data_IF_017823072431
#
_entry.id   IF_017823072431
#
_cell.length_a   1.000
_cell.length_b   1.000
_cell.length_c   1.000
_cell.angle_alpha   90.00
_cell.angle_beta   90.00
_cell.angle_gamma   90.00
#
_symmetry.space_group_name_H-M   'P 1'
#
loop_
_entity.id
_entity.type
_entity.pdbx_description
1 polymer ?
#
# COMPACT_ATOMS: atom_id res chain seq x y z
N UNK A 1 1.69 -66.54 23.83
CA UNK A 1 0.73 -65.70 23.70
C UNK A 1 1.07 -64.12 23.10
N UNK A 2 0.23 -63.64 22.33
CA UNK A 2 0.40 -62.53 21.54
C UNK A 2 -0.83 -61.56 22.60
N UNK A 3 -0.27 -60.26 23.29
CA UNK A 3 -0.57 -58.76 23.47
C UNK A 3 -0.16 -57.83 23.74
N UNK A 4 0.04 -56.91 23.13
CA UNK A 4 -0.88 -55.98 22.48
C UNK A 4 0.10 -55.01 22.16
N UNK A 5 0.30 -54.49 20.88
CA UNK A 5 0.94 -53.15 20.12
C UNK A 5 0.40 -52.03 20.95
N UNK A 6 0.14 -50.90 21.01
CA UNK A 6 0.01 -49.28 21.35
C UNK A 6 -0.40 -49.04 22.48
N UNK A 7 0.29 -47.94 23.02
CA UNK A 7 0.34 -46.91 23.91
C UNK A 7 1.23 -45.63 24.34
N UNK A 8 0.37 -44.90 23.01
CA UNK A 8 0.73 -43.40 23.76
C UNK A 8 2.02 -42.48 23.40
N UNK A 9 2.17 -42.60 21.89
CA UNK A 9 2.96 -40.84 21.62
C UNK A 9 1.88 -39.46 21.75
N UNK A 10 2.45 -39.05 23.02
CA UNK A 10 1.47 -37.68 23.13
C UNK A 10 2.09 -37.04 24.07
N UNK A 11 3.53 -36.38 23.08
CA UNK A 11 3.97 -35.30 23.82
C UNK A 11 4.41 -34.25 22.58
N UNK A 12 3.90 -34.53 21.27
CA UNK A 12 4.30 -33.73 20.66
C UNK A 12 3.57 -32.55 19.85
N UNK A 13 1.89 -32.53 20.37
CA UNK A 13 0.91 -31.66 20.08
C UNK A 13 0.63 -30.67 20.65
N UNK A 14 1.29 -30.36 21.36
CA UNK A 14 0.97 -28.70 22.21
C UNK A 14 1.76 -27.66 21.87
N UNK A 15 3.08 -28.02 20.77
CA UNK A 15 3.57 -26.58 20.17
C UNK A 15 3.35 -26.33 18.54
N UNK A 16 2.20 -27.12 18.21
CA UNK A 16 2.14 -26.54 17.09
C UNK A 16 0.27 -26.14 16.91
N UNK A 17 -0.36 -26.08 17.86
CA UNK A 17 -1.71 -24.76 18.17
C UNK A 17 -1.21 -23.63 18.26
N UNK A 18 0.22 -22.89 18.55
CA UNK A 18 0.66 -21.86 18.73
C UNK A 18 0.53 -20.81 17.27
N UNK A 19 1.07 -22.02 16.56
CA UNK A 19 1.36 -21.84 14.92
C UNK A 19 0.40 -21.32 14.06
N UNK A 20 -1.08 -21.45 14.41
CA UNK A 20 -2.27 -21.57 13.79
C UNK A 20 -3.09 -20.04 14.11
N UNK A 21 -2.35 -19.20 14.64
CA UNK A 21 -2.85 -17.84 14.51
C UNK A 21 -2.19 -16.51 14.14
N UNK A 22 -0.58 -17.09 13.56
CA UNK A 22 0.06 -16.50 12.69
C UNK A 22 0.17 -17.09 11.35
N UNK A 23 -1.16 -16.86 10.77
CA UNK A 23 -1.41 -17.00 9.05
C UNK A 23 -0.86 -16.58 8.13
N UNK A 24 0.70 -16.99 8.24
CA UNK A 24 1.74 -16.92 7.00
C UNK A 24 3.08 -18.17 7.69
N UNK A 25 2.64 -18.91 7.23
CA UNK A 25 3.17 -20.72 6.83
C UNK A 25 3.95 -20.02 5.13
N UNK A 26 5.32 -20.20 5.55
CA UNK A 26 5.99 -19.88 3.74
C UNK A 26 5.94 -21.30 3.26
N UNK A 27 5.41 -21.29 2.25
CA UNK A 27 5.58 -22.08 1.50
C UNK A 27 7.07 -22.42 0.48
N UNK A 28 7.34 -23.92 1.01
CA UNK A 28 8.71 -24.09 0.29
C UNK A 28 9.26 -24.05 -1.17
N UNK A 29 9.79 -22.72 -1.10
CA UNK A 29 10.22 -22.11 -2.26
C UNK A 29 10.25 -22.85 -3.66
N UNK A 30 9.33 -22.69 -4.42
CA UNK A 30 9.99 -22.44 -5.50
C UNK A 30 10.19 -21.19 -6.38
N UNK A 31 11.94 -21.71 -6.25
CA UNK A 31 12.57 -19.75 -6.94
C UNK A 31 11.66 -19.77 -8.42
N UNK A 32 10.79 -18.65 -8.05
CA UNK A 32 10.00 -17.38 -8.55
C UNK A 32 10.35 -16.47 -7.98
N UNK A 33 11.81 -16.02 -8.07
CA UNK A 33 12.32 -14.78 -7.61
C UNK A 33 11.25 -14.20 -8.20
N UNK A 34 10.92 -13.04 -7.85
CA UNK A 34 10.13 -12.04 -8.33
C UNK A 34 10.81 -11.41 -9.45
N UNK A 35 10.92 -11.13 -10.32
CA UNK A 35 11.29 -10.41 -11.52
C UNK A 35 11.68 -9.59 -10.94
N UNK A 36 12.49 -8.65 -10.16
CA UNK A 36 12.39 -7.42 -10.44
C UNK A 36 12.87 -6.54 -11.92
N UNK A 37 11.39 -6.91 -12.22
CA UNK A 37 11.58 -5.65 -13.56
C UNK A 37 12.18 -4.55 -13.28
N UNK A 38 13.77 -4.74 -13.67
CA UNK A 38 14.33 -3.70 -13.72
C UNK A 38 13.21 -2.61 -14.93
N UNK A 39 13.04 -1.77 -14.18
CA UNK A 39 12.28 -0.59 -14.88
C UNK A 39 13.52 -0.08 -15.58
N UNK A 40 13.22 -0.16 -17.15
CA UNK A 40 14.69 0.01 -17.83
C UNK A 40 14.56 1.88 -17.81
N UNK A 41 15.65 2.27 -17.49
CA UNK A 41 16.03 3.61 -17.56
C UNK A 41 15.46 4.45 -18.88
N UNK A 42 14.11 4.69 -18.65
CA UNK A 42 13.55 5.37 -19.64
C UNK A 42 13.38 6.69 -19.50
N UNK A 43 12.59 7.47 -20.58
CA UNK A 43 12.66 8.81 -20.47
C UNK A 43 11.60 9.42 -19.55
N UNK A 44 11.43 8.63 -18.11
CA UNK A 44 10.18 8.80 -17.77
C UNK A 44 10.10 10.09 -17.11
N UNK A 45 10.88 10.85 -16.53
CA UNK A 45 11.31 12.39 -16.39
C UNK A 45 11.08 13.49 -17.92
N UNK A 46 10.63 12.85 -18.98
CA UNK A 46 10.98 13.96 -19.78
C UNK A 46 9.25 14.14 -19.77
N UNK A 47 8.92 15.40 -20.07
CA UNK A 47 7.78 16.52 -20.25
C UNK A 47 6.74 15.69 -21.40
N UNK A 48 5.83 15.03 -20.72
CA UNK A 48 4.29 14.95 -21.16
C UNK A 48 3.44 15.27 -21.72
N UNK A 49 2.23 15.08 -21.99
CA UNK A 49 0.98 15.61 -22.28
C UNK A 49 0.67 16.55 -20.56
N UNK A 50 0.15 17.75 -20.53
CA UNK A 50 -0.03 18.08 -19.13
C UNK A 50 -1.36 17.17 -18.46
N UNK A 51 -1.15 16.34 -16.87
CA UNK A 51 -1.75 16.12 -16.54
C UNK A 51 -2.61 16.91 -15.08
N UNK A 52 -3.99 16.91 -14.72
CA UNK A 52 -4.53 17.02 -13.29
C UNK A 52 -4.52 16.08 -12.49
N UNK A 53 -3.51 16.32 -11.26
CA UNK A 53 -3.98 15.62 -9.74
C UNK A 53 -4.69 15.89 -8.63
N UNK A 54 -5.78 15.60 -8.27
CA UNK A 54 -6.51 15.55 -7.25
C UNK A 54 -5.53 14.67 -6.17
N UNK A 55 -4.79 15.74 -4.96
CA UNK A 55 -4.12 15.15 -3.49
C UNK A 55 -5.80 15.22 -2.54
N UNK A 56 -6.09 14.54 -1.95
CA UNK A 56 -7.15 14.23 -0.60
C UNK A 56 -6.15 13.57 0.06
N UNK A 57 -5.42 14.38 1.52
CA UNK A 57 -4.83 13.37 2.63
C UNK A 57 -6.07 13.10 3.99
N UNK A 58 -6.16 11.40 4.25
CA UNK A 58 -6.54 11.26 5.20
C UNK A 58 -5.75 11.62 6.02
N UNK A 59 -5.98 11.37 8.06
CA UNK A 59 -5.49 11.65 9.30
C UNK A 59 -4.64 12.69 9.24
N UNK A 60 -5.13 14.07 9.16
CA UNK A 60 -4.45 14.97 9.32
C UNK A 60 -3.79 15.32 10.51
N UNK A 61 -4.26 14.41 11.77
CA UNK A 61 -3.26 14.73 13.38
C UNK A 61 -1.84 13.99 13.33
N UNK A 62 -1.80 12.85 12.30
CA UNK A 62 -0.47 12.25 11.95
C UNK A 62 0.12 12.54 11.02
N UNK A 63 1.39 13.23 12.07
CA UNK A 63 2.71 13.49 11.45
C UNK A 63 3.51 13.49 10.09
N UNK A 64 3.17 11.90 10.04
CA UNK A 64 3.35 10.93 8.66
C UNK A 64 2.58 11.73 7.42
N UNK A 65 1.23 11.83 7.49
CA UNK A 65 0.48 12.65 6.74
C UNK A 65 0.55 13.88 6.49
N UNK A 66 1.19 14.84 7.26
CA UNK A 66 1.66 16.30 6.79
C UNK A 66 3.20 16.33 6.76
N UNK A 67 3.90 14.84 6.65
CA UNK A 67 5.12 14.69 5.78
C UNK A 67 5.41 14.50 4.16
N UNK A 68 3.78 13.11 4.03
CA UNK A 68 3.22 13.07 2.99
C UNK A 68 3.00 14.29 1.86
N UNK A 69 2.05 15.33 2.34
CA UNK A 69 1.70 16.10 2.27
C UNK A 69 2.27 17.66 1.45
N UNK A 70 3.36 17.66 2.04
CA UNK A 70 4.54 18.50 1.68
C UNK A 70 5.52 17.34 0.72
N UNK A 71 5.78 16.15 0.86
CA UNK A 71 6.79 15.64 -0.36
C UNK A 71 5.69 15.54 -1.83
N UNK A 72 4.15 15.34 -1.74
CA UNK A 72 3.51 14.98 -2.82
C UNK A 72 4.02 16.81 -3.48
N UNK A 73 3.42 17.74 -3.02
CA UNK A 73 3.71 19.25 -2.92
C UNK A 73 4.99 19.52 -3.49
N UNK A 74 5.77 19.16 -3.06
CA UNK A 74 7.66 19.08 -4.06
C UNK A 74 7.60 17.92 -4.80
N UNK A 75 7.56 17.10 -4.68
CA UNK A 75 7.28 16.08 -5.89
C UNK A 75 6.70 16.85 -7.52
N UNK A 76 5.39 17.26 -6.83
CA UNK A 76 4.54 17.67 -8.50
C UNK A 76 5.40 18.98 -8.95
N UNK A 77 6.05 19.63 -8.03
CA UNK A 77 7.00 21.14 -8.63
C UNK A 77 8.31 20.85 -9.65
N UNK A 78 8.62 19.67 -9.34
CA UNK A 78 9.66 18.64 -10.10
C UNK A 78 9.50 18.73 -11.82
N UNK A 79 7.93 18.94 -11.75
CA UNK A 79 7.69 18.50 -13.20
C UNK A 79 7.12 19.23 -13.62
N UNK A 80 6.87 20.14 -15.08
CA UNK A 80 6.20 21.22 -15.58
C UNK A 80 4.58 20.58 -16.08
N UNK A 81 4.86 20.02 -16.33
CA UNK A 81 3.25 18.63 -17.02
C UNK A 81 2.64 18.44 -15.74
N UNK A 82 3.29 18.51 -14.78
CA UNK A 82 1.41 18.54 -13.28
C UNK A 82 1.33 19.31 -12.85
N UNK A 83 -0.29 19.15 -12.90
CA UNK A 83 -1.16 20.49 -11.96
C UNK A 83 -1.60 19.69 -10.90
N UNK A 84 -0.91 20.32 -9.93
CA UNK A 84 -1.26 19.08 -8.44
C UNK A 84 -2.38 20.19 -8.15
N UNK A 85 -3.72 19.58 -7.49
CA UNK A 85 -4.80 20.14 -6.49
C UNK A 85 -4.51 19.35 -5.65
N UNK A 86 -4.22 20.30 -4.06
CA UNK A 86 -4.29 19.33 -3.09
C UNK A 86 -5.53 20.17 -2.13
N UNK A 87 -6.38 19.60 -1.66
CA UNK A 87 -7.38 19.46 -0.41
C UNK A 87 -6.67 19.18 0.39
N UNK A 88 -7.26 20.59 1.84
CA UNK A 88 -6.74 20.09 3.00
C UNK A 88 -6.92 19.02 3.66
N UNK A 89 -5.86 18.32 4.24
CA UNK A 89 -5.89 17.11 4.77
C UNK A 89 -6.99 16.90 6.13
N UNK A 90 -7.65 15.71 6.21
CA UNK A 90 -8.88 15.87 7.21
C UNK A 90 -8.65 14.43 7.98
N UNK A 91 -9.76 14.72 9.37
CA UNK A 91 -10.01 13.37 9.78
C UNK A 91 -11.35 12.71 9.80
N UNK A 92 -12.25 13.75 9.12
CA UNK A 92 -13.76 14.00 8.74
C UNK A 92 -13.95 12.74 7.46
N UNK A 93 -14.46 11.59 7.18
CA UNK A 93 -14.47 10.66 6.14
C UNK A 93 -15.33 11.42 5.05
N UNK A 94 -16.46 12.50 5.53
CA UNK A 94 -17.22 12.59 5.05
C UNK A 94 -16.55 13.67 3.90
N UNK A 95 -15.69 14.49 4.62
CA UNK A 95 -14.93 15.75 4.02
C UNK A 95 -14.22 14.90 3.20
N UNK A 96 -13.76 13.75 3.19
CA UNK A 96 -12.79 13.29 2.94
C UNK A 96 -13.23 12.70 1.22
N UNK A 97 -14.77 12.53 1.34
CA UNK A 97 -15.78 11.88 0.56
C UNK A 97 -15.58 13.09 -0.55
N UNK A 98 -16.51 13.81 -0.28
CA UNK A 98 -16.73 15.45 -0.82
C UNK A 98 -15.22 15.82 -1.72
N UNK A 99 -13.91 15.90 -0.90
CA UNK A 99 -13.12 16.30 -1.95
C UNK A 99 -12.90 15.48 -2.85
N UNK A 100 -12.58 14.47 -2.45
CA UNK A 100 -12.73 13.16 -4.11
C UNK A 100 -13.67 13.87 -4.85
N UNK A 101 -15.33 13.33 -4.53
CA UNK A 101 -15.99 13.99 -5.65
C UNK A 101 -15.94 15.09 -6.16
N UNK A 102 -15.69 16.22 -5.59
CA UNK A 102 -14.94 17.57 -6.08
C UNK A 102 -13.77 17.46 -6.91
N UNK A 103 -12.38 16.61 -7.05
CA UNK A 103 -12.27 16.22 -7.89
C UNK A 103 -12.37 15.37 -8.84
N UNK A 104 -13.33 14.56 -8.96
CA UNK A 104 -14.09 14.12 -10.25
C UNK A 104 -14.98 14.61 -10.76
N UNK A 105 -15.26 15.83 -10.30
CA UNK A 105 -16.34 16.48 -11.29
C UNK A 105 -15.47 17.81 -11.55
N UNK A 106 -14.11 18.23 -10.99
CA UNK A 106 -13.39 18.95 -11.79
C UNK A 106 -12.83 18.20 -12.89
N UNK A 107 -12.84 17.00 -13.40
CA UNK A 107 -12.31 15.44 -14.13
C UNK A 107 -10.78 16.12 -14.05
N UNK A 108 -10.34 15.44 -13.03
CA UNK A 108 -8.79 15.36 -12.82
C UNK A 108 -8.23 14.43 -13.53
N UNK A 109 -7.09 13.98 -13.81
CA UNK A 109 -7.05 12.81 -14.71
C UNK A 109 -6.04 11.99 -13.88
N UNK A 110 -6.15 12.25 -12.71
CA UNK A 110 -5.92 11.48 -11.37
C UNK A 110 -6.16 12.11 -9.75
N UNK A 111 -6.36 10.74 -9.42
CA UNK A 111 -6.38 11.45 -7.39
C UNK A 111 -5.81 10.23 -7.18
#
# INVERSE_FOLDING_TARGET
MSRSARTIAIAGLGVLALAACTSNTPEAEKNNAPATQAVAAGKNDEPGKKVKIGFSAPAADHGWMGAITKATQAEAKKYSDVELLVAEGTNDVNLQISQVETFINQKVDAI
#
